data_IF_518646091338
#
_entry.id   IF_518646091338
#
_cell.length_a   1.000
_cell.length_b   1.000
_cell.length_c   1.000
_cell.angle_alpha   90.00
_cell.angle_beta   90.00
_cell.angle_gamma   90.00
#
_symmetry.space_group_name_H-M   'P 1'
#
loop_
_entity.id
_entity.type
_entity.pdbx_description
1 polymer ?
#
# COMPACT_ATOMS: atom_id res chain seq x y z
N UNK A 1 19.98 6.26 24.02
CA UNK A 1 18.71 6.80 23.69
C UNK A 1 18.10 7.37 22.74
N UNK A 2 17.26 6.83 21.89
CA UNK A 2 16.69 7.48 20.43
C UNK A 2 15.44 8.32 21.24
N UNK A 3 15.51 9.60 21.12
CA UNK A 3 13.81 10.46 21.28
C UNK A 3 13.65 10.53 20.22
N UNK A 4 11.86 10.38 21.24
CA UNK A 4 10.35 10.39 19.87
C UNK A 4 10.07 12.39 19.68
N UNK A 5 10.23 12.06 18.63
CA UNK A 5 9.17 12.96 17.76
C UNK A 5 7.95 12.76 16.88
N UNK A 6 6.33 13.24 17.56
CA UNK A 6 5.72 12.82 16.86
C UNK A 6 5.18 13.50 16.03
N UNK A 7 4.63 13.23 15.00
CA UNK A 7 3.84 14.14 13.75
C UNK A 7 2.57 12.78 13.43
N UNK A 8 1.42 13.73 13.89
CA UNK A 8 0.16 13.06 13.95
C UNK A 8 -0.48 13.15 12.56
N UNK A 9 -0.46 12.27 11.43
CA UNK A 9 -1.86 12.43 10.74
C UNK A 9 -3.17 11.44 10.23
N UNK A 10 -3.97 11.23 11.87
CA UNK A 10 -4.83 10.75 11.37
C UNK A 10 -5.65 9.93 10.15
N UNK A 11 -5.24 9.69 9.39
CA UNK A 11 -5.56 9.06 8.24
C UNK A 11 -4.88 7.84 7.33
N UNK A 12 -5.55 6.80 7.26
CA UNK A 12 -4.63 5.37 6.45
C UNK A 12 -3.86 4.67 6.98
N UNK A 13 -2.91 4.67 7.92
CA UNK A 13 -2.00 4.54 8.75
C UNK A 13 -2.38 2.31 8.54
N UNK A 14 -2.46 1.64 7.72
CA UNK A 14 -2.48 0.28 7.98
C UNK A 14 -2.09 -0.21 9.48
N UNK A 15 -0.95 0.39 9.57
CA UNK A 15 -0.05 0.03 11.19
C UNK A 15 0.99 0.68 11.24
N UNK A 16 0.81 2.28 11.38
CA UNK A 16 1.84 2.87 11.40
C UNK A 16 3.59 3.10 10.39
N UNK A 17 2.99 2.74 9.36
CA UNK A 17 4.48 1.97 8.83
C UNK A 17 4.49 2.23 7.38
N UNK A 18 2.93 1.92 6.44
CA UNK A 18 3.42 2.58 5.56
C UNK A 18 2.29 3.91 5.14
N UNK A 19 2.59 5.00 4.43
CA UNK A 19 1.96 6.14 4.60
C UNK A 19 1.74 6.31 2.92
N UNK A 20 -0.07 5.97 2.41
CA UNK A 20 -0.29 6.21 1.17
C UNK A 20 0.10 7.03 0.28
N UNK A 21 0.08 8.49 1.02
CA UNK A 21 0.97 9.57 0.42
C UNK A 21 2.30 9.73 0.34
N UNK A 22 2.81 8.77 0.63
CA UNK A 22 4.19 8.68 0.04
C UNK A 22 4.31 7.47 -1.32
N UNK A 23 3.72 6.60 -1.18
CA UNK A 23 3.58 5.79 -2.76
C UNK A 23 3.50 6.35 -4.15
N UNK A 24 3.29 7.56 -4.20
CA UNK A 24 3.44 7.99 -5.72
C UNK A 24 5.01 8.45 -5.76
N UNK A 25 5.35 8.64 -5.28
CA UNK A 25 7.23 8.98 -4.86
C UNK A 25 8.24 7.37 -4.24
N UNK A 26 7.26 6.34 -4.13
CA UNK A 26 7.89 4.68 -4.07
C UNK A 26 8.36 4.27 -4.92
N UNK A 27 9.57 3.37 -4.73
CA UNK A 27 9.54 2.36 -6.26
C UNK A 27 9.31 0.98 -5.56
N UNK A 28 8.45 0.17 -6.43
CA UNK A 28 7.79 -1.36 -6.18
C UNK A 28 8.73 -2.02 -4.90
N UNK A 29 10.33 -1.59 -5.10
CA UNK A 29 11.35 -2.05 -3.88
C UNK A 29 10.79 -1.36 -2.71
N UNK A 30 11.14 0.01 -2.73
CA UNK A 30 10.77 0.74 -1.55
C UNK A 30 9.75 0.02 -0.77
N UNK A 31 8.57 -0.29 -1.57
CA UNK A 31 7.19 -0.51 -0.86
C UNK A 31 7.50 -1.55 0.01
N UNK A 32 8.09 -2.99 -0.89
CA UNK A 32 8.39 -4.31 -0.49
C UNK A 32 9.15 -4.24 0.87
N UNK A 33 10.48 -3.50 0.69
CA UNK A 33 11.54 -3.08 1.50
C UNK A 33 11.05 -2.48 2.81
N UNK A 34 9.54 -1.85 3.07
CA UNK A 34 8.97 -1.40 3.27
C UNK A 34 8.23 -1.71 4.83
N UNK A 35 7.41 -2.87 4.19
CA UNK A 35 6.72 -3.99 4.92
C UNK A 35 6.92 -4.53 6.37
N UNK A 36 6.52 -4.91 7.20
CA UNK A 36 6.95 -5.30 8.26
C UNK A 36 7.64 -6.93 7.99
N UNK A 37 8.76 -7.42 9.19
CA UNK A 37 9.35 -8.49 8.64
C UNK A 37 8.15 -9.61 8.72
N UNK A 38 7.47 -9.97 9.51
CA UNK A 38 6.72 -11.16 9.76
C UNK A 38 5.59 -11.19 8.81
N UNK A 39 5.32 -10.10 8.15
CA UNK A 39 4.39 -10.11 6.10
C UNK A 39 4.78 -10.84 5.39
N UNK A 40 3.63 -11.69 5.04
CA UNK A 40 4.72 -12.41 3.71
C UNK A 40 4.37 -11.58 2.57
N UNK A 41 5.55 -11.73 1.62
CA UNK A 41 5.59 -11.18 -0.03
C UNK A 41 5.45 -12.25 -0.59
N UNK A 42 4.47 -12.34 -1.96
CA UNK A 42 4.75 -12.91 -2.96
C UNK A 42 4.71 -12.22 -4.23
N UNK A 43 5.62 -13.03 -5.26
CA UNK A 43 5.40 -12.51 -6.95
C UNK A 43 5.32 -13.06 -8.01
N UNK A 44 4.49 -13.30 -8.19
CA UNK A 44 3.86 -14.50 -9.70
C UNK A 44 3.61 -13.19 -10.72
N UNK A 45 4.21 -13.32 -11.87
CA UNK A 45 3.88 -13.32 -13.14
C UNK A 45 3.69 -11.57 -12.90
N UNK A 46 4.27 -10.52 -12.03
CA UNK A 46 4.50 -9.23 -11.82
C UNK A 46 2.99 -8.75 -11.14
N UNK A 47 2.43 -9.51 -10.36
CA UNK A 47 1.05 -9.33 -9.20
C UNK A 47 1.82 -9.55 -8.02
N UNK A 48 1.88 -8.68 -7.34
CA UNK A 48 2.66 -8.99 -6.43
C UNK A 48 1.83 -8.67 -4.95
N UNK A 49 1.33 -9.44 -4.16
CA UNK A 49 0.51 -9.71 -3.20
C UNK A 49 1.17 -9.65 -1.89
N UNK A 50 1.03 -8.47 -0.73
CA UNK A 50 1.37 -8.72 1.14
C UNK A 50 0.30 -8.61 1.26
N UNK A 51 0.44 -9.80 2.51
CA UNK A 51 -0.20 -9.90 3.57
C UNK A 51 0.23 -9.43 4.77
N UNK A 52 0.24 -9.38 6.37
CA UNK A 52 -0.03 -9.64 7.27
C UNK A 52 0.45 -10.72 8.00
N UNK A 53 0.70 -10.96 9.09
CA UNK A 53 1.22 -11.89 9.89
C UNK A 53 -0.14 -12.88 10.18
N UNK A 54 -1.21 -12.52 9.79
CA UNK A 54 -2.56 -13.33 10.00
C UNK A 54 -3.23 -13.50 8.37
N UNK A 55 -2.39 -13.54 7.78
CA UNK A 55 -2.75 -13.65 6.27
C UNK A 55 -3.84 -12.73 5.77
N UNK A 56 -3.68 -11.79 6.16
CA UNK A 56 -5.10 -10.46 5.59
C UNK A 56 -4.42 -10.19 4.43
N UNK A 57 -5.13 -9.90 3.38
CA UNK A 57 -4.43 -8.38 2.41
C UNK A 57 -4.31 -7.23 2.80
N UNK A 58 -2.89 -6.91 2.84
CA UNK A 58 -2.86 -5.55 3.03
C UNK A 58 -2.18 -4.93 1.75
N UNK A 59 -1.66 -4.77 0.73
CA UNK A 59 -0.71 -4.81 -0.51
C UNK A 59 -0.89 -5.20 -1.22
N UNK A 60 -1.37 -5.16 -2.53
CA UNK A 60 -1.16 -5.50 -3.93
C UNK A 60 -0.70 -4.59 -4.90
N UNK A 61 0.36 -4.60 -5.76
CA UNK A 61 0.85 -3.93 -6.46
C UNK A 61 0.86 -5.06 -7.76
N UNK A 62 -0.03 -4.34 -8.55
CA UNK A 62 -0.40 -5.03 -9.97
C UNK A 62 0.01 -4.24 -11.31
N UNK A 63 0.14 -4.93 -12.13
CA UNK A 63 0.35 -4.24 -13.44
C UNK A 63 -0.94 -3.49 -14.08
N UNK A 64 -0.87 -2.66 -15.09
CA UNK A 64 -1.94 -1.62 -15.96
C UNK A 64 -3.28 -2.91 -15.91
N UNK A 65 -4.55 -2.47 -15.84
CA UNK A 65 -5.80 -2.93 -16.00
C UNK A 65 -6.76 -1.98 -16.91
N UNK A 66 -7.64 -2.49 -16.77
CA UNK A 66 -9.63 -1.47 -17.41
C UNK A 66 -9.30 -0.95 -17.27
N UNK A 67 -8.74 0.12 -15.36
CA UNK A 67 -9.27 1.03 -14.87
C UNK A 67 -8.33 2.03 -15.29
N UNK A 68 -7.33 1.58 -15.13
CA UNK A 68 -5.68 2.46 -15.28
C UNK A 68 -5.04 1.87 -15.97
N UNK A 69 -4.21 2.85 -17.17
CA UNK A 69 -3.30 2.24 -18.32
C UNK A 69 -1.69 1.91 -17.73
N UNK A 70 -1.34 2.32 -16.32
CA UNK A 70 -0.37 2.33 -15.33
C UNK A 70 -0.27 0.80 -14.18
N UNK A 71 0.75 0.53 -13.90
CA UNK A 71 1.15 0.06 -12.79
C UNK A 71 0.93 0.54 -11.23
N UNK A 72 -0.33 0.04 -10.55
CA UNK A 72 -0.71 0.87 -9.33
C UNK A 72 -0.44 -0.03 -7.93
N UNK A 73 -0.77 0.48 -7.30
CA UNK A 73 -0.30 0.09 -5.65
C UNK A 73 -1.94 -0.01 -5.01
N UNK A 74 -2.46 -1.15 -4.87
CA UNK A 74 -4.16 -1.12 -3.88
C UNK A 74 -3.05 -1.49 -2.33
N UNK A 75 -4.24 -0.73 -1.45
CA UNK A 75 -4.07 -0.41 -0.21
C UNK A 75 -4.89 -0.75 1.07
N UNK A 76 -4.91 -1.50 2.02
CA UNK A 76 -6.15 -2.06 2.80
C UNK A 76 -5.66 -1.67 4.25
N UNK A 77 -6.91 -1.20 4.44
CA UNK A 77 -6.75 -1.05 6.12
C UNK A 77 -6.54 -1.85 7.10
N UNK A 78 -6.71 -2.13 8.36
CA UNK A 78 -7.00 -3.22 9.01
C UNK A 78 -8.33 -4.31 8.93
N UNK A 79 -9.58 -3.57 8.38
CA UNK A 79 -10.84 -4.07 8.50
C UNK A 79 -10.68 -4.41 6.86
N UNK A 80 -10.12 -4.21 6.21
CA UNK A 80 -9.55 -4.96 4.74
C UNK A 80 -10.93 -3.69 3.66
N UNK A 81 -10.56 -2.61 4.12
CA UNK A 81 -11.25 -1.68 3.64
C UNK A 81 -10.18 -1.39 2.46
N UNK A 82 -10.52 -1.00 0.52
CA UNK A 82 -9.52 -0.16 -0.16
C UNK A 82 -9.52 1.76 0.60
N UNK A 83 -8.16 1.87 0.35
CA UNK A 83 -7.65 3.23 0.53
C UNK A 83 -7.42 3.85 -0.58
N UNK A 84 -7.21 5.59 -0.50
CA UNK A 84 -7.29 6.35 -1.49
C UNK A 84 -5.16 6.71 -0.90
N UNK A 85 -4.62 7.58 -1.89
CA UNK A 85 -3.52 8.15 -2.08
C UNK A 85 -3.78 9.00 -0.52
N UNK A 86 -4.58 9.33 -0.01
CA UNK A 86 -4.71 10.21 0.70
C UNK A 86 -5.05 9.23 2.04
N UNK A 87 -5.32 8.28 2.20
CA UNK A 87 -5.39 7.27 3.33
C UNK A 87 -6.94 7.22 3.75
N UNK A 88 -7.59 7.89 2.65
CA UNK A 88 -9.61 7.57 3.09
C UNK A 88 -10.13 6.61 2.07
N UNK A 89 -10.81 5.94 2.89
CA UNK A 89 -11.76 4.42 2.72
C UNK A 89 -12.42 5.22 1.39
N UNK A 90 -12.29 4.26 0.41
CA UNK A 90 -12.97 4.14 -1.01
C UNK A 90 -14.06 3.31 -1.67
N UNK A 91 -14.88 3.33 -2.44
CA UNK A 91 -15.33 1.60 -3.01
C UNK A 91 -14.17 1.30 -3.61
N UNK A 92 -14.51 -0.55 -3.30
CA UNK A 92 -13.51 -1.08 -3.89
C UNK A 92 -13.23 -1.07 -5.82
N UNK A 93 -14.47 -0.64 -6.04
CA UNK A 93 -13.90 -0.30 -7.53
C UNK A 93 -13.64 1.12 -7.64
N UNK A 94 -13.53 2.09 -6.82
CA UNK A 94 -13.48 3.32 -6.76
C UNK A 94 -11.58 3.27 -8.10
N UNK A 95 -11.68 3.88 -9.34
CA UNK A 95 -10.06 4.61 -9.71
C UNK A 95 -8.78 5.58 -8.24
N UNK A 96 -10.00 5.70 -7.34
CA UNK A 96 -8.94 6.19 -6.45
C UNK A 96 -7.81 5.21 -5.42
N UNK A 97 -8.20 4.40 -5.24
CA UNK A 97 -7.91 3.22 -4.80
C UNK A 97 -6.22 2.77 -6.03
N UNK A 98 -6.39 2.81 -6.98
CA UNK A 98 -5.22 2.61 -7.77
C UNK A 98 -4.46 3.50 -7.87
N UNK A 99 -3.39 3.45 -6.66
CA UNK A 99 -2.47 4.23 -6.34
C UNK A 99 -1.31 4.60 -7.32
N UNK A 100 -0.91 5.31 -8.36
CA UNK A 100 0.08 5.14 -9.09
C UNK A 100 1.59 4.65 -8.36
N UNK A 101 2.65 4.49 -8.31
CA UNK A 101 4.08 4.71 -7.62
C UNK A 101 5.55 4.38 -8.48
N UNK A 102 6.39 4.97 -8.35
CA UNK A 102 7.49 5.40 -9.40
C UNK A 102 8.15 3.63 -9.38
N UNK A 103 7.56 3.89 -10.96
CA UNK A 103 8.38 2.44 -12.06
C UNK A 103 9.68 2.96 -12.55
N UNK A 104 10.66 2.60 -11.99
CA UNK A 104 11.89 2.68 -12.42
C UNK A 104 12.61 1.68 -12.49
#
# INVERSE_FOLDING_TARGET
MKSSVRSGCEGGNIVGKLDTNKIPNMTKRDIVEGIPNDWNYTDHNGFVHIRDAEGNMRIRIDPSDKVTNYPHVHVYDINGNLLDSFGNIVDRKSPKGHIPYKDN
#
